data_IF_846128674772
#
_entry.id   IF_846128674772
#
_cell.length_a   1.000
_cell.length_b   1.000
_cell.length_c   1.000
_cell.angle_alpha   90.00
_cell.angle_beta   90.00
_cell.angle_gamma   90.00
#
_symmetry.space_group_name_H-M   'P 1'
#
loop_
_entity.id
_entity.type
_entity.pdbx_description
1 polymer ?
#
# COMPACT_ATOMS: atom_id res chain seq x y z
N UNK A 1 8.26 -41.58 0.81
CA UNK A 1 8.24 -40.50 0.52
C UNK A 1 6.46 -39.97 0.86
N UNK A 2 6.61 -38.45 1.62
CA UNK A 2 4.99 -37.92 1.53
C UNK A 2 4.85 -38.01 0.33
N UNK A 3 2.85 -38.38 -0.22
CA UNK A 3 2.45 -37.90 -0.96
C UNK A 3 1.74 -36.76 -1.30
N UNK A 4 1.85 -35.80 -1.25
CA UNK A 4 1.64 -34.63 -1.21
C UNK A 4 0.33 -34.42 -2.67
N UNK A 5 -1.04 -34.31 -2.42
CA UNK A 5 -2.22 -33.98 -3.05
C UNK A 5 -3.02 -32.77 -3.13
N UNK A 6 -4.01 -32.42 -3.86
CA UNK A 6 -4.79 -31.33 -3.44
C UNK A 6 -5.49 -31.43 -2.72
N UNK A 7 -6.35 -30.69 -2.28
CA UNK A 7 -7.84 -30.71 -1.22
C UNK A 7 -8.94 -31.11 -2.34
N UNK A 8 -9.00 -30.77 -3.85
CA UNK A 8 -10.37 -31.43 -4.37
C UNK A 8 -9.99 -32.98 -4.77
N UNK A 9 -8.42 -33.19 -4.44
CA UNK A 9 -8.15 -34.70 -5.12
C UNK A 9 -8.54 -35.53 -4.04
N UNK A 10 -8.20 -35.20 -2.64
CA UNK A 10 -8.41 -35.46 -1.28
C UNK A 10 -10.08 -35.29 -0.96
N UNK A 11 -10.74 -34.49 -1.66
CA UNK A 11 -12.16 -34.63 -1.19
C UNK A 11 -12.54 -35.52 -2.23
N UNK A 12 -12.86 -35.79 -3.05
CA UNK A 12 -13.51 -36.55 -4.08
C UNK A 12 -13.13 -38.14 -3.72
N UNK A 13 -11.59 -38.17 -3.84
CA UNK A 13 -10.66 -39.85 -3.46
C UNK A 13 -11.55 -40.26 -1.54
N UNK A 14 -11.61 -39.23 -1.05
CA UNK A 14 -12.05 -40.00 0.30
C UNK A 14 -13.49 -39.96 0.52
N UNK A 15 -14.10 -39.27 -0.46
CA UNK A 15 -15.76 -38.83 -0.10
C UNK A 15 -15.94 -37.77 1.25
N UNK A 16 -15.14 -36.71 1.12
CA UNK A 16 -15.37 -35.80 2.25
C UNK A 16 -15.52 -34.30 1.50
N UNK A 17 -16.48 -33.92 2.42
CA UNK A 17 -15.96 -32.18 2.03
C UNK A 17 -15.04 -31.47 1.59
N UNK A 18 -14.41 -30.76 0.80
CA UNK A 18 -12.89 -29.80 0.46
C UNK A 18 -13.07 -29.01 2.19
N UNK A 19 -13.94 -28.02 2.69
CA UNK A 19 -14.13 -27.47 3.83
C UNK A 19 -14.09 -28.58 5.13
N UNK A 20 -14.41 -29.95 5.26
CA UNK A 20 -13.55 -30.11 6.36
C UNK A 20 -12.56 -30.84 6.18
N UNK A 21 -11.50 -30.83 5.06
CA UNK A 21 -10.08 -30.57 5.00
C UNK A 21 -9.45 -29.72 5.38
N UNK A 22 -9.97 -28.43 4.74
CA UNK A 22 -9.61 -27.08 4.94
C UNK A 22 -9.25 -26.76 6.56
N UNK A 23 -10.53 -27.44 7.18
CA UNK A 23 -10.75 -27.10 8.58
C UNK A 23 -9.41 -27.89 9.55
N UNK A 24 -9.35 -29.17 9.57
CA UNK A 24 -8.31 -30.28 9.65
C UNK A 24 -6.96 -29.37 9.56
N UNK A 25 -6.54 -28.89 8.18
CA UNK A 25 -5.44 -28.08 7.77
C UNK A 25 -5.44 -27.09 9.15
N UNK A 26 -6.46 -26.12 9.11
CA UNK A 26 -6.43 -25.27 9.85
C UNK A 26 -6.12 -25.13 11.30
N UNK A 27 -6.43 -26.78 12.11
CA UNK A 27 -6.27 -27.16 13.15
C UNK A 27 -5.12 -27.98 13.54
N UNK A 28 -4.53 -27.57 12.44
CA UNK A 28 -2.80 -28.05 12.21
C UNK A 28 -2.61 -29.78 12.63
N UNK A 29 -4.09 -30.27 12.46
CA UNK A 29 -4.41 -31.70 12.17
C UNK A 29 -3.75 -32.78 11.36
N UNK A 30 -4.01 -32.26 10.29
CA UNK A 30 -2.98 -32.84 8.96
C UNK A 30 -2.28 -31.94 8.65
N UNK A 31 -1.06 -32.84 7.93
CA UNK A 31 0.27 -31.82 7.73
C UNK A 31 -0.31 -31.00 6.02
N UNK A 32 -0.46 -29.94 5.73
CA UNK A 32 -0.27 -28.92 4.97
C UNK A 32 0.80 -28.32 4.67
N UNK A 33 1.17 -28.25 2.96
CA UNK A 33 1.76 -27.07 2.65
C UNK A 33 1.18 -26.10 1.42
N UNK A 34 1.26 -24.61 1.98
CA UNK A 34 1.27 -23.79 1.01
C UNK A 34 2.07 -23.58 0.01
N UNK A 35 2.03 -23.94 -1.81
CA UNK A 35 2.70 -23.81 -2.67
C UNK A 35 2.58 -22.15 -3.18
N UNK A 36 2.65 -21.72 -3.90
CA UNK A 36 2.43 -20.10 -4.43
C UNK A 36 1.22 -19.66 -4.63
N UNK A 37 0.25 -20.94 -5.01
CA UNK A 37 -1.07 -20.48 -5.07
C UNK A 37 -2.01 -21.62 -4.88
N UNK A 38 -1.77 -22.41 -4.10
CA UNK A 38 -2.47 -23.99 -3.91
C UNK A 38 -2.24 -24.43 -2.68
N UNK A 39 -3.03 -24.84 -1.87
CA UNK A 39 -2.76 -25.88 -0.41
C UNK A 39 -2.65 -27.33 -0.91
N UNK A 40 -1.56 -27.69 -0.49
CA UNK A 40 -1.39 -29.20 -1.05
C UNK A 40 -0.99 -30.23 0.48
N UNK A 41 -1.88 -30.74 0.70
CA UNK A 41 -1.79 -31.75 1.57
C UNK A 41 -0.76 -33.20 2.16
N UNK A 42 -0.39 -33.32 2.84
CA UNK A 42 0.21 -35.03 2.78
C UNK A 42 -0.83 -35.73 3.07
N UNK A 43 -1.25 -36.47 1.66
CA UNK A 43 -2.22 -37.89 1.77
C UNK A 43 -2.09 -38.79 2.92
N UNK A 44 -0.75 -38.79 3.44
CA UNK A 44 -0.74 -40.08 4.71
C UNK A 44 -1.29 -39.59 5.62
N UNK A 45 -0.88 -37.99 6.48
CA UNK A 45 -1.16 -37.32 7.81
C UNK A 45 -3.02 -37.24 7.70
N UNK A 46 -3.58 -36.84 6.38
CA UNK A 46 -5.13 -37.09 6.14
C UNK A 46 -5.39 -38.81 6.12
N UNK A 47 -4.76 -39.63 6.18
CA UNK A 47 -5.24 -41.15 6.16
C UNK A 47 -5.40 -41.40 8.00
N UNK A 48 -4.33 -40.87 8.71
CA UNK A 48 -3.64 -41.28 9.81
C UNK A 48 -5.03 -40.28 10.72
N UNK A 49 -5.73 -39.20 10.46
CA UNK A 49 -6.18 -38.42 11.01
C UNK A 49 -7.35 -38.77 11.09
N UNK A 50 -7.87 -39.62 9.89
CA UNK A 50 -9.37 -40.08 9.28
C UNK A 50 -9.68 -41.37 10.24
N UNK A 51 -8.40 -42.39 10.20
CA UNK A 51 -8.71 -43.31 10.91
C UNK A 51 -8.76 -43.24 12.57
N UNK A 52 -7.58 -41.97 13.36
CA UNK A 52 -8.14 -41.89 14.57
C UNK A 52 -9.12 -40.70 15.12
N UNK A 53 -10.13 -40.30 14.05
CA UNK A 53 -10.65 -39.57 13.95
C UNK A 53 -12.50 -40.73 14.62
N UNK A 54 -12.42 -41.48 13.85
CA UNK A 54 -13.09 -42.86 13.91
C UNK A 54 -13.24 -43.00 15.67
N UNK A 55 -12.68 -43.17 16.35
CA UNK A 55 -12.17 -43.66 17.35
C UNK A 55 -11.70 -42.52 18.40
N UNK A 56 -11.97 -41.54 17.89
CA UNK A 56 -11.81 -40.50 18.97
C UNK A 56 -12.70 -39.69 19.23
N UNK A 57 -12.73 -39.24 20.68
CA UNK A 57 -13.76 -38.66 21.90
C UNK A 57 -14.70 -37.93 21.23
N UNK A 58 -15.77 -37.61 21.00
CA UNK A 58 -16.05 -36.18 20.21
C UNK A 58 -15.98 -35.15 21.27
N UNK A 59 -15.84 -35.21 22.24
CA UNK A 59 -14.98 -34.30 23.50
C UNK A 59 -14.06 -32.82 22.95
N UNK A 60 -13.08 -34.55 22.86
CA UNK A 60 -11.79 -33.67 22.66
C UNK A 60 -11.54 -32.98 21.20
N UNK A 61 -12.53 -33.76 20.16
CA UNK A 61 -12.35 -32.98 19.06
C UNK A 61 -13.35 -31.53 19.10
N UNK A 62 -14.35 -31.28 19.85
CA UNK A 62 -15.11 -30.18 19.93
C UNK A 62 -14.32 -29.44 20.82
N UNK A 63 -13.09 -29.51 22.06
CA UNK A 63 -12.50 -28.66 22.47
C UNK A 63 -11.38 -27.90 21.76
N UNK A 64 -11.13 -28.18 20.59
CA UNK A 64 -9.62 -28.17 19.97
C UNK A 64 -10.70 -27.02 18.31
N UNK A 65 -11.71 -27.37 18.41
CA UNK A 65 -12.51 -26.44 17.52
C UNK A 65 -12.63 -24.77 18.75
N UNK A 66 -13.22 -25.66 19.67
CA UNK A 66 -13.66 -24.04 20.29
C UNK A 66 -12.01 -23.10 20.41
N UNK A 67 -11.07 -24.11 20.31
CA UNK A 67 -9.47 -23.10 20.77
C UNK A 67 -9.39 -22.79 19.67
N UNK A 68 -9.88 -22.98 18.63
CA UNK A 68 -9.19 -22.70 17.32
C UNK A 68 -10.14 -21.37 16.62
N UNK A 69 -11.47 -21.30 17.34
CA UNK A 69 -12.62 -19.95 17.27
C UNK A 69 -12.07 -19.10 18.02
N UNK A 70 -11.59 -19.60 19.40
CA UNK A 70 -10.80 -18.71 20.30
C UNK A 70 -9.44 -17.58 19.81
N UNK A 71 -8.58 -18.72 19.17
CA UNK A 71 -7.40 -18.07 18.62
C UNK A 71 -7.86 -16.90 17.06
N UNK A 72 -8.25 -17.69 16.94
CA UNK A 72 -9.29 -16.79 15.41
C UNK A 72 -9.60 -15.76 15.57
N UNK A 73 -10.84 -15.39 16.79
CA UNK A 73 -11.53 -14.14 17.64
C UNK A 73 -10.24 -13.10 18.00
N UNK A 74 -9.25 -13.87 18.34
CA UNK A 74 -8.09 -12.81 18.68
C UNK A 74 -7.29 -12.06 17.12
N UNK A 75 -6.84 -13.25 16.41
CA UNK A 75 -6.26 -12.40 15.37
C UNK A 75 -7.22 -11.52 14.70
N UNK A 76 -8.33 -11.70 14.52
CA UNK A 76 -9.22 -11.19 13.78
C UNK A 76 -9.14 -9.29 14.81
N UNK A 77 -9.10 -9.56 15.94
CA UNK A 77 -9.31 -8.49 17.01
C UNK A 77 -7.77 -7.58 16.62
N UNK A 78 -7.01 -8.24 16.68
CA UNK A 78 -5.00 -7.64 15.86
C UNK A 78 -5.37 -7.21 14.51
N UNK A 79 -6.11 -7.71 13.81
CA UNK A 79 -6.23 -7.62 12.31
C UNK A 79 -7.09 -5.93 12.74
N UNK A 80 -8.62 -5.72 13.32
CA UNK A 80 -9.23 -4.42 13.75
C UNK A 80 -8.36 -3.37 14.01
N UNK A 81 -7.97 -3.79 14.84
CA UNK A 81 -6.47 -2.65 15.56
C UNK A 81 -5.53 -1.87 14.75
N UNK A 82 -4.78 -3.10 13.61
CA UNK A 82 -4.17 -2.61 12.26
C UNK A 82 -4.48 -1.85 11.45
N UNK A 83 -6.11 -2.07 11.04
CA UNK A 83 -6.72 -1.72 10.04
C UNK A 83 -6.86 0.15 10.78
N UNK A 84 -7.78 0.23 11.98
CA UNK A 84 -7.62 1.44 12.45
C UNK A 84 -6.42 2.34 12.75
N UNK A 85 -5.21 1.62 12.83
CA UNK A 85 -4.24 2.53 12.77
C UNK A 85 -3.94 2.77 11.52
N UNK A 86 -3.90 2.34 10.65
CA UNK A 86 -3.44 2.41 8.99
C UNK A 86 -4.66 3.37 8.60
N UNK A 87 -6.01 3.63 8.92
CA UNK A 87 -6.84 4.22 8.85
C UNK A 87 -6.05 6.00 8.88
N UNK A 88 -5.39 6.03 10.27
CA UNK A 88 -5.93 7.55 11.01
C UNK A 88 -4.65 7.76 10.69
N UNK A 89 -3.42 6.64 9.97
CA UNK A 89 -1.78 7.60 9.02
C UNK A 89 -2.25 7.98 7.61
N UNK A 90 -3.48 6.93 7.09
CA UNK A 90 -3.85 7.49 6.03
C UNK A 90 -4.71 8.88 5.98
N UNK A 91 -5.62 9.17 7.23
CA UNK A 91 -5.92 10.33 7.12
C UNK A 91 -4.93 11.53 7.16
N UNK A 92 -4.01 10.97 8.36
CA UNK A 92 -2.98 11.67 8.52
C UNK A 92 -2.11 12.67 7.07
N UNK A 93 -2.03 11.80 6.51
CA UNK A 93 -1.38 11.54 5.31
C UNK A 93 -1.86 12.51 4.28
N UNK A 94 -3.12 12.72 4.08
CA UNK A 94 -4.14 13.16 3.17
C UNK A 94 -4.35 14.48 3.75
N UNK A 95 -4.30 14.89 5.14
CA UNK A 95 -4.58 16.35 5.55
C UNK A 95 -2.76 17.31 5.25
N UNK A 96 -2.09 16.23 5.44
CA UNK A 96 -0.38 17.11 5.15
C UNK A 96 -0.32 17.38 3.51
N UNK A 97 -0.50 16.05 2.50
CA UNK A 97 -0.91 16.41 1.03
C UNK A 97 -1.57 18.09 0.62
N UNK A 98 -3.00 18.21 1.69
CA UNK A 98 -3.43 18.97 0.86
C UNK A 98 -3.00 20.49 1.72
N UNK A 99 -2.11 20.20 2.52
CA UNK A 99 -1.78 21.48 3.07
C UNK A 99 -0.60 21.91 1.93
N UNK A 100 0.49 20.57 1.64
CA UNK A 100 1.49 20.98 0.45
C UNK A 100 1.20 21.45 -0.49
N UNK A 101 -0.29 21.13 -1.38
CA UNK A 101 -0.75 21.75 -2.03
C UNK A 101 -1.23 23.23 -2.50
N UNK A 102 -1.51 23.34 -1.39
CA UNK A 102 -1.85 24.76 -0.74
C UNK A 102 -0.68 25.50 -1.42
N UNK A 103 0.35 25.34 -0.40
CA UNK A 103 1.53 25.98 -0.73
C UNK A 103 2.61 25.86 -2.03
N UNK A 104 2.48 25.13 -2.33
CA UNK A 104 2.66 24.71 -3.75
C UNK A 104 1.86 25.70 -4.74
N UNK A 105 0.57 25.88 -4.27
CA UNK A 105 0.06 26.75 -5.25
C UNK A 105 -0.09 28.48 -4.79
N UNK A 106 0.98 28.62 -3.66
CA UNK A 106 1.15 30.05 -3.52
C UNK A 106 2.48 30.29 -3.84
N UNK A 107 3.30 29.11 -3.57
CA UNK A 107 4.31 29.67 -4.35
C UNK A 107 4.61 29.71 -5.85
N UNK A 108 3.93 29.05 -6.58
CA UNK A 108 3.48 29.34 -8.04
C UNK A 108 3.06 30.22 -8.27
N UNK A 109 2.05 30.77 -7.71
CA UNK A 109 2.03 32.51 -7.95
C UNK A 109 2.79 33.02 -7.54
N UNK A 110 3.10 33.32 -6.53
CA UNK A 110 4.48 34.44 -5.53
C UNK A 110 5.49 34.28 -7.15
N UNK A 111 6.13 33.15 -7.59
CA UNK A 111 6.75 32.99 -9.31
C UNK A 111 6.38 33.82 -10.04
N UNK A 112 5.28 33.91 -10.62
CA UNK A 112 4.57 34.26 -11.65
C UNK A 112 4.59 36.00 -11.35
N UNK A 113 4.22 36.42 -10.13
CA UNK A 113 4.28 37.84 -9.63
C UNK A 113 6.01 38.05 -9.67
N UNK A 114 7.01 36.96 -9.66
CA UNK A 114 8.11 37.56 -9.53
C UNK A 114 9.42 37.86 -11.00
N UNK A 115 8.50 36.96 -11.43
CA UNK A 115 8.73 36.99 -13.29
C UNK A 115 8.35 37.91 -13.83
N UNK A 116 7.26 38.46 -13.55
CA UNK A 116 6.68 39.92 -13.99
C UNK A 116 7.28 41.10 -13.66
N UNK A 117 7.65 40.89 -12.15
CA UNK A 117 8.16 42.22 -11.79
C UNK A 117 9.54 42.39 -12.57
N UNK A 118 10.55 41.25 -12.66
CA UNK A 118 11.75 41.17 -13.27
C UNK A 118 11.31 41.72 -14.69
N UNK A 119 10.57 41.25 -15.61
CA UNK A 119 10.56 41.57 -17.00
C UNK A 119 10.23 43.38 -17.11
N UNK A 120 9.29 43.83 -16.03
CA UNK A 120 9.21 45.22 -15.93
C UNK A 120 10.45 45.80 -15.52
N UNK A 121 11.02 45.12 -14.29
CA UNK A 121 12.37 46.13 -14.16
C UNK A 121 14.05 46.50 -15.32
N UNK A 122 13.31 45.12 -16.26
CA UNK A 122 14.35 44.81 -17.36
C UNK A 122 13.91 45.70 -18.52
N UNK A 123 12.69 45.97 -18.49
CA UNK A 123 12.18 46.83 -19.66
C UNK A 123 12.52 48.21 -19.14
N UNK A 124 12.53 48.25 -17.97
CA UNK A 124 12.78 50.05 -17.39
C UNK A 124 14.38 50.59 -17.74
N UNK A 125 15.26 49.43 -17.26
CA UNK A 125 16.62 49.40 -17.30
C UNK A 125 16.94 49.72 -18.45
N UNK A 126 16.49 49.00 -19.43
CA UNK A 126 17.06 49.26 -20.99
C UNK A 126 16.47 50.52 -21.82
N UNK A 127 14.96 51.11 -21.45
CA UNK A 127 14.62 52.46 -21.77
C UNK A 127 15.34 53.50 -20.95
N UNK A 128 16.12 53.67 -19.94
CA UNK A 128 17.05 53.94 -19.70
C UNK A 128 17.97 54.23 -19.82
N UNK A 129 18.58 53.03 -20.00
CA UNK A 129 20.00 52.97 -20.91
C UNK A 129 20.16 53.63 -22.04
N UNK A 130 19.10 53.53 -23.23
CA UNK A 130 18.40 54.25 -24.43
C UNK A 130 18.52 55.06 -24.61
N UNK A 131 17.83 55.81 -23.78
CA UNK A 131 17.72 57.53 -23.70
C UNK A 131 19.17 57.65 -22.79
N UNK A 132 19.89 57.53 -21.81
CA UNK A 132 21.30 57.82 -21.57
C UNK A 132 22.28 57.88 -23.02
N UNK A 133 22.00 56.65 -23.44
CA UNK A 133 23.06 56.97 -25.08
C UNK A 133 22.54 58.19 -26.15
N UNK A 134 21.10 57.87 -25.94
CA UNK A 134 20.88 58.75 -27.17
C UNK A 134 21.35 60.67 -26.66
N UNK A 135 21.41 60.65 -25.16
CA UNK A 135 21.89 62.09 -24.92
C UNK A 135 23.07 62.27 -24.91
N UNK A 136 23.83 61.41 -24.99
CA UNK A 136 25.49 61.09 -25.00
C UNK A 136 25.94 61.42 -26.52
N UNK A 137 25.04 60.90 -27.30
CA UNK A 137 25.06 61.05 -28.78
C UNK A 137 24.82 62.03 -29.41
N UNK A 138 23.45 63.00 -28.92
CA UNK A 138 23.60 64.20 -29.07
C UNK A 138 24.40 65.21 -28.73
N UNK A 139 25.29 64.97 -27.26
CA UNK A 139 26.31 65.88 -27.01
C UNK A 139 27.41 65.86 -27.80
N UNK A 140 27.82 64.32 -28.27
CA UNK A 140 29.07 64.34 -28.68
C UNK A 140 28.99 64.98 -30.61
N UNK A 141 27.54 65.02 -31.32
CA UNK A 141 27.56 65.43 -32.68
C UNK A 141 27.13 66.62 -32.28
N UNK A 142 26.53 67.52 -31.15
CA UNK A 142 26.80 68.57 -31.51
C UNK A 142 28.33 69.34 -31.41
N UNK A 143 29.28 68.74 -30.56
CA UNK A 143 30.62 68.92 -30.85
C UNK A 143 31.29 69.32 -31.72
N UNK A 144 30.51 68.38 -32.63
CA UNK A 144 31.76 68.07 -34.53
C UNK A 144 31.09 69.30 -35.51
N UNK A 145 29.86 70.06 -34.88
CA UNK A 145 29.47 70.96 -35.88
C UNK A 145 29.96 71.98 -35.54
N UNK A 146 30.51 72.53 -34.52
CA UNK A 146 31.52 73.62 -33.87
C UNK A 146 32.83 73.46 -35.00
#
# INVERSE_FOLDING_TARGET
MPKWISIDEAAHKYGVKEEDICLWTEMEAITAYFTETTLIIDEKSLQRFMYLRKNLPTTGYIRTLEQLCINQSEVCKLYMEVIELQEKDLQYKKRRISVLERQYAMATEQNKLREKIITITSDMLSKAESGWWEKLWMKISNRQKL
#
